data_IF_595768784830
#
_entry.id   IF_595768784830
#
_cell.length_a   1.000
_cell.length_b   1.000
_cell.length_c   1.000
_cell.angle_alpha   90.00
_cell.angle_beta   90.00
_cell.angle_gamma   90.00
#
_symmetry.space_group_name_H-M   'P 1'
#
loop_
_entity.id
_entity.type
_entity.pdbx_description
1 polymer ?
#
# COMPACT_ATOMS: atom_id res chain seq x y z
N UNK A 1 1.79 -24.77 -8.73
CA UNK A 1 0.73 -25.80 -8.55
C UNK A 1 0.60 -25.82 -6.86
N UNK A 2 1.77 -25.23 -6.09
CA UNK A 2 1.91 -25.96 -4.40
C UNK A 2 1.66 -24.34 -4.37
N UNK A 3 1.28 -22.92 -4.69
CA UNK A 3 1.06 -21.67 -4.44
C UNK A 3 0.04 -21.00 -3.26
N UNK A 4 -1.12 -22.22 -3.99
CA UNK A 4 -2.73 -21.45 -3.63
C UNK A 4 -3.24 -22.57 -2.59
N UNK A 5 -2.49 -23.53 -2.34
CA UNK A 5 -2.60 -24.46 -1.16
C UNK A 5 -1.77 -24.44 -0.02
N UNK A 6 -1.05 -23.46 0.13
CA UNK A 6 0.10 -23.50 1.36
C UNK A 6 0.05 -21.95 1.45
N UNK A 7 -1.07 -20.94 1.33
CA UNK A 7 -1.27 -19.63 2.02
C UNK A 7 -2.10 -19.78 3.24
N UNK A 8 -1.01 -19.96 4.57
CA UNK A 8 -1.98 -20.21 5.99
C UNK A 8 -3.11 -19.01 5.95
N UNK A 9 -3.97 -19.08 6.84
CA UNK A 9 -4.93 -17.86 7.09
C UNK A 9 -5.71 -17.28 5.92
N UNK A 10 -5.87 -17.97 4.70
CA UNK A 10 -6.40 -17.19 3.48
C UNK A 10 -7.60 -16.33 3.73
N UNK A 11 -8.18 -16.68 4.65
CA UNK A 11 -9.49 -16.23 4.99
C UNK A 11 -9.43 -14.90 5.65
N UNK A 12 -8.47 -14.82 6.78
CA UNK A 12 -8.06 -14.02 6.84
C UNK A 12 -7.48 -12.35 6.22
N UNK A 13 -6.66 -13.15 5.36
CA UNK A 13 -6.31 -12.09 4.25
C UNK A 13 -7.00 -11.39 3.27
N UNK A 14 -8.30 -12.53 2.69
CA UNK A 14 -9.41 -12.26 2.35
C UNK A 14 -10.21 -10.96 3.12
N UNK A 15 -10.24 -11.29 4.45
CA UNK A 15 -10.67 -10.49 5.14
C UNK A 15 -10.43 -8.96 5.61
N UNK A 16 -8.86 -8.72 5.48
CA UNK A 16 -8.07 -7.50 5.19
C UNK A 16 -8.48 -6.69 4.29
N UNK A 17 -8.39 -7.44 3.10
CA UNK A 17 -8.83 -6.69 2.03
C UNK A 17 -10.42 -6.09 1.74
N UNK A 18 -11.08 -7.23 2.23
CA UNK A 18 -12.54 -6.51 2.47
C UNK A 18 -13.09 -5.35 3.11
N UNK A 19 -11.94 -5.23 4.41
CA UNK A 19 -12.07 -4.58 5.25
C UNK A 19 -11.48 -3.32 4.89
N UNK A 20 -10.57 -2.84 3.70
CA UNK A 20 -9.62 -2.00 3.31
C UNK A 20 -10.91 -1.51 2.06
N UNK A 21 -11.07 -2.58 1.30
CA UNK A 21 -12.47 -1.49 0.28
C UNK A 21 -13.99 -1.24 1.40
N UNK A 22 -14.24 -1.60 2.46
CA UNK A 22 -15.34 -0.90 3.03
C UNK A 22 -14.84 0.09 3.69
N UNK A 23 -13.98 -0.05 4.05
CA UNK A 23 -13.34 1.34 4.55
C UNK A 23 -13.22 2.56 3.81
N UNK A 24 -12.39 2.36 2.65
CA UNK A 24 -12.79 2.98 1.38
C UNK A 24 -14.25 3.77 0.98
N UNK A 25 -15.34 3.19 0.80
CA UNK A 25 -16.38 3.44 0.70
C UNK A 25 -17.15 3.74 1.60
N UNK A 26 -16.56 3.84 3.14
CA UNK A 26 -17.34 4.12 4.20
C UNK A 26 -18.58 5.53 4.25
N UNK A 27 -17.91 6.40 3.69
CA UNK A 27 -18.95 7.42 3.59
C UNK A 27 -20.16 7.24 3.04
N UNK A 28 -19.97 6.63 1.58
CA UNK A 28 -21.24 5.91 0.92
C UNK A 28 -22.11 5.14 1.61
N UNK A 29 -21.79 4.41 2.55
CA UNK A 29 -22.23 3.30 3.31
C UNK A 29 -23.27 4.01 4.70
N UNK A 30 -22.48 5.06 5.14
CA UNK A 30 -23.04 6.18 5.99
C UNK A 30 -23.74 6.69 5.35
N UNK A 31 -24.31 7.34 4.05
CA UNK A 31 -25.02 8.22 3.25
C UNK A 31 -26.37 7.24 3.25
N UNK A 32 -26.08 6.10 2.85
CA UNK A 32 -27.34 5.75 2.08
C UNK A 32 -27.67 4.89 3.65
N UNK A 33 -27.17 4.46 4.59
CA UNK A 33 -27.89 4.02 5.94
C UNK A 33 -28.41 5.26 6.66
N UNK A 34 -28.23 6.63 6.38
CA UNK A 34 -28.20 7.78 7.64
C UNK A 34 -29.13 9.26 6.76
N UNK A 35 -28.99 8.96 5.50
CA UNK A 35 -29.67 10.27 4.65
C UNK A 35 -30.89 10.20 4.81
N UNK A 36 -31.45 11.15 5.52
CA UNK A 36 -33.30 11.31 5.24
C UNK A 36 -33.48 12.64 4.41
N UNK A 37 -34.43 11.96 3.24
CA UNK A 37 -34.61 12.21 1.80
C UNK A 37 -35.97 12.93 2.14
N UNK A 38 -36.03 13.17 3.41
CA UNK A 38 -37.64 13.64 3.33
C UNK A 38 -37.58 15.17 4.63
N UNK A 39 -36.23 15.04 4.56
CA UNK A 39 -36.19 16.31 5.70
C UNK A 39 -36.42 17.85 5.14
N UNK A 40 -36.86 18.58 6.32
CA UNK A 40 -37.76 19.85 5.77
C UNK A 40 -37.00 20.43 4.48
N UNK A 41 -35.61 20.66 5.26
CA UNK A 41 -35.24 21.76 4.14
C UNK A 41 -34.82 20.80 2.36
N UNK A 42 -35.14 20.05 2.18
CA UNK A 42 -35.15 19.61 1.02
C UNK A 42 -36.47 18.82 0.31
N UNK A 43 -37.56 19.54 1.09
CA UNK A 43 -38.92 19.53 0.38
C UNK A 43 -39.33 20.14 -0.95
N UNK A 44 -38.46 21.17 -1.07
CA UNK A 44 -38.37 22.20 -2.49
C UNK A 44 -37.92 21.56 -3.47
N UNK A 45 -36.77 20.48 -3.22
CA UNK A 45 -35.75 20.15 -4.07
C UNK A 45 -35.40 18.78 -3.61
N UNK A 46 -36.51 17.70 -4.65
CA UNK A 46 -36.81 16.63 -4.71
C UNK A 46 -35.68 15.59 -3.82
N UNK A 47 -35.40 15.15 -2.75
CA UNK A 47 -34.49 14.70 -1.85
C UNK A 47 -33.79 13.65 -2.28
N UNK A 48 -34.41 12.66 -3.14
CA UNK A 48 -33.99 11.35 -4.06
C UNK A 48 -32.93 11.70 -5.10
N UNK A 49 -33.23 12.94 -5.57
CA UNK A 49 -32.02 13.23 -6.82
C UNK A 49 -30.47 13.56 -5.69
N UNK A 50 -31.10 14.53 -5.23
CA UNK A 50 -29.91 14.86 -3.76
C UNK A 50 -29.23 13.48 -3.57
N UNK A 51 -29.69 12.54 -2.92
CA UNK A 51 -29.19 11.67 -2.49
C UNK A 51 -27.86 10.97 -3.45
N UNK A 52 -28.95 10.93 -4.58
CA UNK A 52 -27.88 9.91 -6.03
C UNK A 52 -26.76 10.92 -6.08
N UNK A 53 -27.18 12.20 -6.24
CA UNK A 53 -25.96 12.96 -6.80
C UNK A 53 -24.98 12.99 -5.79
N UNK A 54 -25.06 12.92 -4.58
CA UNK A 54 -24.06 12.65 -3.73
C UNK A 54 -23.62 11.43 -3.89
N UNK A 55 -24.16 10.11 -3.35
CA UNK A 55 -23.45 9.09 -3.71
C UNK A 55 -22.66 9.38 -5.07
N UNK A 56 -23.20 9.69 -6.12
CA UNK A 56 -22.16 9.43 -7.38
C UNK A 56 -21.11 10.20 -6.99
N UNK A 57 -20.83 11.68 -6.58
CA UNK A 57 -19.95 12.28 -5.74
C UNK A 57 -18.98 11.68 -5.08
N UNK A 58 -19.46 10.53 -3.84
CA UNK A 58 -18.77 10.01 -3.17
C UNK A 58 -17.89 8.77 -3.59
N UNK A 59 -18.61 7.96 -4.31
CA UNK A 59 -17.83 7.23 -5.39
C UNK A 59 -17.26 7.68 -6.83
N UNK A 60 -17.17 9.11 -6.75
CA UNK A 60 -16.03 9.24 -7.74
C UNK A 60 -14.83 8.81 -7.66
N UNK A 61 -13.69 8.93 -8.87
CA UNK A 61 -12.86 8.45 -8.70
C UNK A 61 -12.06 9.58 -7.40
N UNK A 62 -11.38 10.48 -7.69
CA UNK A 62 -11.12 11.45 -6.61
C UNK A 62 -11.58 11.51 -5.33
N UNK A 63 -12.45 10.95 -5.11
CA UNK A 63 -12.88 10.76 -2.95
C UNK A 63 -12.63 9.35 -2.89
N UNK A 64 -12.63 8.51 -3.81
CA UNK A 64 -12.25 7.10 -3.86
C UNK A 64 -10.79 7.06 -3.81
N UNK A 65 -9.93 7.69 -4.30
CA UNK A 65 -8.44 7.42 -4.29
C UNK A 65 -8.08 8.35 -2.51
N UNK A 66 -8.89 9.48 -2.65
CA UNK A 66 -8.26 10.73 -1.63
C UNK A 66 -8.18 9.60 -0.03
N UNK A 67 -9.60 8.93 0.36
CA UNK A 67 -10.16 7.74 0.95
C UNK A 67 -9.23 6.70 1.18
N UNK A 68 -9.21 5.62 -0.19
CA UNK A 68 -7.75 5.23 -0.48
C UNK A 68 -6.87 5.64 0.35
N UNK A 69 -5.68 6.79 -0.16
CA UNK A 69 -4.68 7.42 0.37
C UNK A 69 -4.59 7.56 1.92
N UNK A 70 -5.65 8.25 2.40
CA UNK A 70 -6.15 8.48 4.00
C UNK A 70 -5.67 7.31 4.40
N UNK A 71 -6.76 5.86 4.68
CA UNK A 71 -6.32 5.00 4.99
C UNK A 71 -5.05 3.63 4.76
N UNK A 72 -4.43 3.62 3.41
CA UNK A 72 -3.69 3.18 3.27
C UNK A 72 -2.08 3.09 4.31
N UNK A 73 -1.95 4.36 5.19
CA UNK A 73 -0.88 4.81 6.20
C UNK A 73 -1.05 3.40 6.66
N UNK A 74 -2.31 3.08 7.11
CA UNK A 74 -2.16 2.28 8.32
C UNK A 74 -2.77 0.43 7.51
N UNK A 75 -3.41 -0.03 6.78
CA UNK A 75 -3.94 -1.02 6.34
C UNK A 75 -2.40 -1.37 5.29
N UNK A 76 -1.75 -0.54 4.90
CA UNK A 76 -0.63 -1.02 4.05
C UNK A 76 0.60 -1.53 5.12
N UNK A 77 1.13 -1.04 6.02
CA UNK A 77 2.09 -1.50 6.94
C UNK A 77 1.57 -2.91 7.87
N UNK A 78 -0.06 -3.15 8.06
CA UNK A 78 -0.83 -4.31 8.63
C UNK A 78 -0.92 -5.45 7.68
N UNK A 79 -0.88 -4.89 6.21
CA UNK A 79 -1.28 -6.02 4.91
C UNK A 79 0.93 -6.86 5.01
N UNK A 80 1.81 -5.77 5.25
CA UNK A 80 2.48 -6.03 5.31
C UNK A 80 3.22 -7.23 6.67
N UNK A 81 2.77 -6.40 7.81
CA UNK A 81 2.97 -7.53 8.77
C UNK A 81 2.16 -9.02 8.51
N UNK A 82 0.77 -8.92 8.46
CA UNK A 82 0.01 -10.89 7.79
C UNK A 82 1.07 -11.16 7.08
N UNK A 83 2.13 -10.35 5.71
CA UNK A 83 2.76 -11.55 4.91
C UNK A 83 3.44 -11.73 5.38
N UNK A 84 4.25 -10.62 6.09
CA UNK A 84 5.40 -11.18 7.14
C UNK A 84 4.92 -12.27 7.98
N UNK A 85 4.16 -12.54 8.61
CA UNK A 85 3.65 -13.67 9.32
C UNK A 85 3.88 -14.92 8.55
N UNK A 86 2.85 -14.32 7.21
CA UNK A 86 2.96 -16.05 6.84
C UNK A 86 4.72 -16.69 6.15
N UNK A 87 5.34 -15.62 5.84
CA UNK A 87 7.15 -15.59 5.34
C UNK A 87 7.05 -16.41 6.62
N UNK A 88 7.50 -15.99 7.46
CA UNK A 88 8.32 -16.47 8.89
C UNK A 88 7.56 -17.67 9.12
N UNK A 89 6.26 -18.61 9.32
CA UNK A 89 5.32 -19.81 9.36
C UNK A 89 6.18 -20.58 8.19
N UNK A 90 5.95 -19.90 7.12
CA UNK A 90 6.73 -20.97 6.00
C UNK A 90 8.30 -21.32 5.82
N UNK A 91 8.88 -20.17 6.23
CA UNK A 91 10.24 -20.25 5.92
C UNK A 91 10.74 -21.32 7.47
N UNK A 92 10.08 -21.16 8.06
CA UNK A 92 10.42 -22.02 9.50
C UNK A 92 9.72 -23.23 9.24
N UNK A 93 8.24 -23.64 8.28
CA UNK A 93 7.83 -25.24 8.62
C UNK A 93 8.47 -25.76 7.28
N UNK A 94 8.69 -25.11 6.08
CA UNK A 94 9.05 -25.56 4.79
C UNK A 94 10.45 -25.39 4.55
N UNK A 95 11.07 -23.71 4.76
CA UNK A 95 12.68 -23.93 4.05
C UNK A 95 13.39 -24.43 4.90
N UNK A 96 13.04 -24.67 6.24
CA UNK A 96 14.27 -25.62 7.02
C UNK A 96 14.21 -26.87 6.82
N UNK A 97 13.76 -27.76 6.02
CA UNK A 97 13.76 -28.80 5.42
C UNK A 97 15.11 -28.74 4.88
N UNK A 98 15.52 -27.83 3.81
CA UNK A 98 16.74 -27.89 3.11
C UNK A 98 17.67 -27.35 3.73
N UNK A 99 17.57 -26.72 5.00
CA UNK A 99 19.12 -26.19 5.92
C UNK A 99 20.30 -27.27 5.68
N UNK A 100 20.43 -28.24 5.30
CA UNK A 100 21.26 -29.13 4.75
C UNK A 100 21.98 -29.11 3.70
N UNK A 101 21.29 -28.22 2.17
CA UNK A 101 21.32 -27.98 1.11
C UNK A 101 21.42 -26.22 0.69
N UNK A 102 22.77 -26.17 1.37
CA UNK A 102 22.76 -24.47 1.41
C UNK A 102 22.21 -23.41 0.58
N UNK A 103 22.82 -23.78 -0.72
CA UNK A 103 22.55 -22.93 -1.87
C UNK A 103 20.68 -23.26 -2.34
N UNK A 104 20.11 -24.61 -2.39
CA UNK A 104 18.83 -24.82 -2.42
C UNK A 104 17.88 -24.03 -1.13
N UNK A 105 18.21 -24.34 -0.26
CA UNK A 105 18.01 -23.00 1.17
C UNK A 105 17.79 -21.65 0.22
N UNK A 106 18.52 -20.99 0.51
CA UNK A 106 19.16 -19.87 -0.20
C UNK A 106 17.63 -19.51 -1.65
N UNK A 107 18.07 -20.14 -2.89
CA UNK A 107 16.62 -20.14 -3.87
C UNK A 107 15.55 -20.34 -3.26
N UNK A 108 15.76 -20.85 -2.55
CA UNK A 108 13.99 -21.55 -1.76
C UNK A 108 13.37 -20.48 -0.96
N UNK A 109 14.22 -19.65 -0.19
CA UNK A 109 14.05 -18.62 0.22
C UNK A 109 13.95 -17.38 -0.45
N UNK A 110 14.51 -17.13 -1.38
CA UNK A 110 14.42 -15.93 -2.39
C UNK A 110 13.26 -16.12 -3.18
N UNK A 111 13.16 -17.36 -3.77
CA UNK A 111 11.99 -17.76 -4.44
C UNK A 111 10.73 -17.62 -3.39
N UNK A 112 10.61 -17.74 -2.47
CA UNK A 112 9.36 -17.83 -1.07
C UNK A 112 9.21 -16.07 -1.16
N UNK A 113 10.61 -15.05 -0.82
CA UNK A 113 10.10 -13.68 -1.07
C UNK A 113 9.52 -13.22 -1.90
N UNK A 114 9.90 -13.19 -2.67
CA UNK A 114 9.15 -13.16 -4.36
C UNK A 114 7.48 -13.15 -4.68
N UNK A 115 7.43 -14.71 -4.16
CA UNK A 115 6.37 -15.21 -4.43
C UNK A 115 5.21 -14.21 -3.19
N UNK A 116 5.37 -14.29 -1.90
CA UNK A 116 4.75 -13.84 -1.29
C UNK A 116 4.54 -11.92 -1.18
N UNK A 117 5.72 -11.25 -2.04
CA UNK A 117 5.96 -9.90 -2.58
C UNK A 117 4.93 -9.89 -3.48
N UNK A 118 4.64 -10.78 -4.69
CA UNK A 118 3.86 -10.38 -5.50
C UNK A 118 2.43 -11.02 -5.10
N UNK A 119 2.17 -11.19 -3.82
CA UNK A 119 0.63 -11.86 -3.46
C UNK A 119 -0.12 -10.24 -3.03
N UNK A 120 1.19 -9.32 -2.11
CA UNK A 120 0.97 -8.24 -1.59
C UNK A 120 0.58 -7.46 -2.49
N UNK A 121 1.60 -7.46 -4.08
CA UNK A 121 1.03 -6.10 -4.66
C UNK A 121 -0.13 -6.91 -5.27
N UNK A 122 -0.70 -7.71 -5.75
CA UNK A 122 -2.00 -8.36 -6.22
C UNK A 122 -3.23 -8.04 -5.46
N UNK A 123 -2.46 -8.21 -4.05
CA UNK A 123 -3.85 -7.14 -3.05
C UNK A 123 -4.02 -5.84 -3.69
N UNK A 124 -2.95 -5.23 -3.37
CA UNK A 124 -3.32 -4.01 -3.97
C UNK A 124 -4.18 -3.31 -5.61
N UNK A 125 -3.77 -4.33 -6.64
CA UNK A 125 -4.10 -4.49 -7.68
C UNK A 125 -5.69 -4.35 -7.86
N UNK A 126 -5.95 -5.51 -6.77
CA UNK A 126 -7.20 -5.45 -6.66
C UNK A 126 -8.10 -5.03 -5.96
N UNK A 127 -8.11 -4.10 -5.29
CA UNK A 127 -8.55 -3.08 -4.25
C UNK A 127 -8.80 -1.68 -5.75
N UNK A 128 -7.19 -1.41 -6.17
CA UNK A 128 -7.01 -0.47 -7.16
C UNK A 128 -7.70 -0.66 -8.74
N UNK A 129 -7.95 -1.75 -8.97
CA UNK A 129 -8.73 -2.07 -10.31
C UNK A 129 -10.34 -2.16 -9.75
N UNK A 130 -10.90 -2.30 -8.55
CA UNK A 130 -12.15 -2.41 -7.72
C UNK A 130 -12.53 -0.46 -7.57
N UNK A 131 -12.09 0.43 -7.39
CA UNK A 131 -11.94 1.66 -7.32
C UNK A 131 -11.78 1.89 -8.78
N UNK A 132 -11.02 2.05 -10.00
CA UNK A 132 -11.11 2.24 -10.94
C UNK A 132 -12.83 1.84 -11.65
N UNK A 133 -13.36 0.66 -11.77
CA UNK A 133 -14.22 -0.17 -11.91
C UNK A 133 -15.37 0.78 -11.57
N UNK A 134 -15.82 1.17 -10.01
CA UNK A 134 -16.91 1.61 -9.77
C UNK A 134 -17.15 3.27 -10.11
N UNK A 135 -15.50 3.73 -10.01
CA UNK A 135 -15.80 5.22 -11.00
C UNK A 135 -16.29 5.24 -12.13
N UNK A 136 -15.86 4.33 -13.03
CA UNK A 136 -16.57 3.71 -14.73
C UNK A 136 -17.64 4.02 -14.28
N UNK A 137 -18.35 2.91 -13.54
CA UNK A 137 -19.48 2.62 -13.75
C UNK A 137 -20.99 3.56 -13.16
N UNK A 138 -19.85 4.39 -12.58
CA UNK A 138 -20.68 6.18 -12.36
C UNK A 138 -20.79 7.39 -12.78
N UNK A 139 -19.71 7.06 -14.01
CA UNK A 139 -19.31 8.01 -14.72
C UNK A 139 -18.75 9.38 -14.08
N UNK A 140 -17.97 8.89 -13.15
CA UNK A 140 -17.30 10.13 -12.70
C UNK A 140 -15.34 9.63 -12.44
N UNK A 141 -14.89 9.72 -13.47
CA UNK A 141 -13.59 8.66 -13.86
C UNK A 141 -12.60 9.99 -13.90
N UNK A 142 -13.36 11.04 -14.16
CA UNK A 142 -12.20 12.51 -13.95
C UNK A 142 -11.76 13.07 -12.87
N UNK A 143 -10.05 12.82 -12.91
CA UNK A 143 -9.71 13.63 -11.83
C UNK A 143 -9.02 14.72 -11.72
N UNK A 144 -9.72 16.13 -11.05
CA UNK A 144 -9.23 17.25 -10.64
C UNK A 144 -8.08 17.60 -10.35
N UNK A 145 -7.13 18.31 -11.10
CA UNK A 145 -6.15 19.02 -10.48
C UNK A 145 -4.45 18.35 -10.85
N UNK A 146 -4.89 17.30 -11.91
CA UNK A 146 -3.26 16.08 -11.80
C UNK A 146 -2.49 17.23 -12.14
N UNK A 147 -2.29 18.41 -12.79
CA UNK A 147 -1.71 19.44 -13.62
C UNK A 147 -0.59 20.21 -12.05
N UNK A 148 -1.20 19.87 -10.90
CA UNK A 148 -0.66 20.13 -9.70
C UNK A 148 0.54 19.36 -9.35
N UNK A 149 0.38 17.79 -9.42
CA UNK A 149 0.62 17.05 -8.53
C UNK A 149 2.04 17.03 -9.02
N UNK A 150 2.89 17.25 -10.26
CA UNK A 150 3.49 17.13 -11.31
C UNK A 150 4.38 18.67 -11.03
N UNK A 151 5.72 18.65 -10.84
CA UNK A 151 6.41 19.69 -11.21
C UNK A 151 6.29 19.98 -12.45
N UNK A 152 6.19 21.70 -13.02
CA UNK A 152 6.20 21.91 -14.43
C UNK A 152 7.39 21.68 -15.54
N UNK A 153 8.14 21.14 -15.07
CA UNK A 153 9.61 21.12 -15.81
C UNK A 153 10.29 19.96 -15.49
N UNK A 154 9.05 18.83 -15.09
CA UNK A 154 10.06 17.19 -14.55
C UNK A 154 9.37 16.48 -15.82
N UNK A 155 9.87 15.52 -16.21
CA UNK A 155 9.59 14.18 -16.96
C UNK A 155 8.35 13.66 -16.44
N UNK A 156 7.60 13.78 -15.08
CA UNK A 156 6.73 13.36 -14.96
C UNK A 156 5.42 14.23 -15.08
N UNK A 157 5.37 15.54 -15.70
CA UNK A 157 4.48 16.03 -16.38
C UNK A 157 3.74 14.95 -17.18
N UNK A 158 4.42 14.20 -18.04
CA UNK A 158 3.70 13.35 -19.20
C UNK A 158 2.41 12.25 -18.12
N UNK A 159 2.56 12.45 -16.82
CA UNK A 159 1.73 11.66 -16.30
C UNK A 159 0.89 12.44 -15.86
N UNK A 160 0.87 13.71 -16.04
CA UNK A 160 -0.32 14.60 -16.03
C UNK A 160 -1.53 15.06 -16.71
N UNK A 161 -0.83 14.63 -18.21
CA UNK A 161 -1.75 14.89 -19.37
C UNK A 161 -3.03 14.23 -18.95
N UNK A 162 -3.42 13.09 -18.73
CA UNK A 162 -4.76 12.20 -18.44
C UNK A 162 -5.29 11.73 -17.38
N UNK A 163 -6.55 11.25 -16.90
CA UNK A 163 -6.46 10.42 -15.94
C UNK A 163 -6.00 9.08 -16.07
N UNK A 164 -5.71 8.68 -17.22
CA UNK A 164 -5.34 7.05 -17.49
C UNK A 164 -3.46 7.62 -17.28
N UNK A 165 -2.78 8.01 -17.75
CA UNK A 165 -1.30 8.50 -17.81
C UNK A 165 -1.54 8.41 -15.59
N UNK A 166 -1.97 9.48 -15.10
CA UNK A 166 -2.18 9.00 -13.60
C UNK A 166 -2.14 7.98 -13.16
N UNK A 167 -3.20 7.33 -13.70
CA UNK A 167 -3.78 5.99 -12.82
C UNK A 167 -2.07 5.02 -12.78
N UNK A 168 -1.71 4.87 -14.06
CA UNK A 168 -0.35 4.50 -14.32
C UNK A 168 0.45 4.63 -13.61
N UNK A 169 0.89 5.92 -13.07
CA UNK A 169 1.42 6.46 -12.78
C UNK A 169 1.21 5.85 -10.84
N UNK A 170 0.14 5.74 -10.44
CA UNK A 170 -0.10 5.69 -9.51
C UNK A 170 -0.16 3.93 -9.56
N UNK A 171 -0.26 3.42 -10.05
CA UNK A 171 0.02 2.00 -9.91
C UNK A 171 1.30 1.77 -10.02
N UNK A 172 2.01 2.11 -10.47
CA UNK A 172 3.35 1.76 -10.52
C UNK A 172 4.42 2.00 -9.02
N UNK A 173 3.87 3.51 -8.69
CA UNK A 173 4.55 3.93 -7.75
C UNK A 173 4.39 3.32 -6.58
N UNK A 174 3.38 2.51 -6.82
CA UNK A 174 2.41 1.58 -5.22
C UNK A 174 2.99 0.77 -5.65
N UNK A 175 3.17 0.10 -6.66
CA UNK A 175 3.67 -1.49 -6.07
C UNK A 175 4.84 -1.49 -5.94
N UNK A 176 5.95 -0.12 -6.60
CA UNK A 176 7.59 -0.44 -6.19
C UNK A 176 7.39 -0.37 -4.89
N UNK A 177 6.72 0.85 -4.20
CA UNK A 177 6.66 0.75 -2.58
C UNK A 177 6.50 -0.71 -1.98
N UNK A 178 5.26 -1.03 -2.32
CA UNK A 178 4.87 -2.45 -1.51
C UNK A 178 6.14 -3.42 -1.53
N UNK A 179 6.49 -3.62 -2.94
CA UNK A 179 7.52 -4.49 -3.04
C UNK A 179 8.61 -3.97 -1.94
N UNK A 180 9.09 -3.19 -2.39
CA UNK A 180 10.53 -2.91 -0.92
C UNK A 180 10.09 -2.93 0.11
N UNK A 181 9.23 -2.52 0.45
CA UNK A 181 8.67 -2.38 1.76
C UNK A 181 8.39 -4.08 2.77
N UNK A 182 7.93 -4.68 1.56
CA UNK A 182 7.94 -6.50 2.10
C UNK A 182 9.13 -6.74 1.92
N UNK A 183 10.06 -6.69 1.21
CA UNK A 183 11.11 -7.26 1.37
C UNK A 183 11.90 -6.60 2.40
N UNK A 184 12.37 -5.15 2.37
CA UNK A 184 12.97 -5.02 3.92
C UNK A 184 12.14 -6.02 5.35
N UNK A 185 11.13 -6.06 5.60
CA UNK A 185 10.34 -6.21 6.37
C UNK A 185 10.68 -8.31 6.36
N UNK A 186 10.61 -8.46 5.32
CA UNK A 186 11.47 -9.80 5.27
C UNK A 186 12.69 -9.91 5.66
N UNK A 187 13.62 -8.60 5.02
CA UNK A 187 14.84 -8.71 5.65
C UNK A 187 15.46 -8.48 7.11
N UNK A 188 14.12 -7.89 7.76
CA UNK A 188 14.49 -7.73 9.16
C UNK A 188 13.70 -8.69 10.05
N UNK A 189 12.78 -9.58 9.53
CA UNK A 189 12.94 -11.41 9.99
C UNK A 189 13.71 -12.21 9.76
N UNK A 190 14.31 -12.01 8.91
CA UNK A 190 15.73 -13.15 8.31
C UNK A 190 16.58 -12.81 9.88
N UNK A 191 16.61 -11.27 9.87
CA UNK A 191 17.91 -10.47 11.08
C UNK A 191 17.35 -11.31 12.29
N UNK A 192 16.64 -10.63 12.76
CA UNK A 192 16.39 -11.55 14.18
C UNK A 192 15.89 -12.39 14.11
N UNK A 193 15.85 -13.15 13.72
CA UNK A 193 15.10 -14.60 13.40
C UNK A 193 13.36 -14.56 14.12
N UNK A 194 13.64 -13.61 14.72
CA UNK A 194 12.06 -13.41 15.36
C UNK A 194 10.95 -12.43 15.47
N UNK A 195 9.89 -12.94 15.03
CA UNK A 195 8.94 -12.28 14.12
C UNK A 195 8.29 -10.58 14.92
N UNK A 196 8.06 -11.12 16.39
CA UNK A 196 7.65 -9.75 17.17
C UNK A 196 8.99 -8.79 17.17
N UNK A 197 10.01 -9.45 17.43
CA UNK A 197 11.34 -7.75 17.48
C UNK A 197 10.84 -7.81 15.71
N UNK A 198 11.22 -7.95 15.03
CA UNK A 198 10.92 -7.34 13.57
C UNK A 198 10.14 -6.68 12.84
N UNK A 199 9.08 -7.19 13.81
CA UNK A 199 7.45 -6.14 13.65
C UNK A 199 7.71 -5.14 14.64
N UNK A 200 8.00 -5.33 15.39
CA UNK A 200 8.75 -3.55 16.51
C UNK A 200 9.14 -2.91 15.85
N UNK A 201 10.66 -3.03 15.17
CA UNK A 201 11.49 -2.65 15.03
C UNK A 201 10.83 -1.57 13.11
N UNK A 202 10.17 -3.04 12.98
CA UNK A 202 9.30 -2.41 11.29
C UNK A 202 8.63 -1.50 11.48
N UNK A 203 7.50 -1.51 12.65
CA UNK A 203 6.47 -0.35 13.05
C UNK A 203 7.45 0.91 13.40
N UNK A 204 8.40 0.84 14.70
CA UNK A 204 8.97 1.95 15.15
C UNK A 204 9.53 2.56 13.97
N UNK A 205 10.44 1.81 13.34
CA UNK A 205 11.04 2.68 11.59
C UNK A 205 9.94 2.94 10.70
N UNK A 206 9.03 2.92 10.55
CA UNK A 206 7.80 3.30 9.67
C UNK A 206 7.19 4.63 10.54
N UNK A 207 6.44 4.45 11.55
CA UNK A 207 5.48 5.39 12.54
C UNK A 207 6.51 6.08 13.83
N UNK A 208 7.09 5.60 13.97
CA UNK A 208 7.94 5.95 15.48
C UNK A 208 8.84 6.81 15.04
N UNK A 209 9.46 7.04 13.29
CA UNK A 209 10.63 8.07 13.24
C UNK A 209 9.86 9.24 12.39
N UNK A 210 8.64 9.20 12.14
CA UNK A 210 8.13 9.84 11.06
C UNK A 210 7.66 11.22 12.18
N UNK A 211 7.24 11.22 13.67
CA UNK A 211 6.94 12.76 14.22
C UNK A 211 8.00 13.26 14.18
N UNK A 212 9.53 12.63 14.77
CA UNK A 212 11.01 13.10 14.64
C UNK A 212 11.37 13.72 13.19
N UNK A 213 11.41 12.62 12.38
CA UNK A 213 12.12 13.23 11.10
C UNK A 213 10.78 14.25 10.19
N UNK A 214 10.11 14.12 10.21
CA UNK A 214 9.24 15.30 9.65
C UNK A 214 9.86 17.07 10.31
N UNK A 215 10.30 16.72 11.65
CA UNK A 215 10.95 18.33 11.82
C UNK A 215 12.07 18.60 11.36
N UNK A 216 13.07 17.54 11.03
CA UNK A 216 14.48 17.96 10.89
C UNK A 216 14.96 17.34 9.10
N UNK A 217 14.11 16.79 8.27
CA UNK A 217 14.45 16.45 7.10
C UNK A 217 12.85 16.91 6.38
N UNK A 218 13.04 16.36 5.03
CA UNK A 218 12.10 16.68 4.03
C UNK A 218 11.36 15.51 4.24
N UNK A 219 9.92 15.68 3.37
CA UNK A 219 8.93 14.78 3.82
C UNK A 219 9.42 14.10 3.20
N UNK A 220 10.30 13.87 1.83
CA UNK A 220 10.37 12.66 1.22
C UNK A 220 11.93 11.84 1.81
N UNK A 221 12.19 12.11 2.89
CA UNK A 221 12.88 10.90 3.28
C UNK A 221 12.72 10.61 4.71
N UNK A 222 11.44 11.12 5.00
CA UNK A 222 11.07 10.02 6.16
C UNK A 222 10.43 8.68 5.56
N UNK A 223 10.39 7.40 6.20
CA UNK A 223 10.43 6.01 5.62
C UNK A 223 8.55 5.77 5.03
N UNK A 224 7.69 6.39 6.30
CA UNK A 224 6.69 6.51 6.09
C UNK A 224 5.91 7.41 4.22
N UNK A 225 6.65 8.33 4.33
CA UNK A 225 6.45 8.80 2.76
C UNK A 225 6.55 8.13 1.60
N UNK A 226 7.64 6.84 1.56
CA UNK A 226 7.58 6.14 0.59
C UNK A 226 6.59 5.56 0.45
N UNK A 227 5.19 4.80 1.21
CA UNK A 227 4.27 4.69 0.80
C UNK A 227 2.53 5.41 0.57
N UNK A 228 3.66 6.57 0.78
CA UNK A 228 1.98 7.84 1.38
C UNK A 228 2.65 8.63 -0.67
N UNK A 229 4.03 8.87 -1.06
CA UNK A 229 3.92 9.62 -1.98
C UNK A 229 3.49 10.37 -3.13
N UNK A 230 2.39 9.31 -3.77
CA UNK A 230 1.34 9.99 -4.11
C UNK A 230 -0.02 10.82 -3.63
N UNK A 231 0.56 11.28 -2.40
CA UNK A 231 -0.11 12.00 -1.55
C UNK A 231 -0.25 13.61 -1.44
N UNK A 232 1.42 13.35 -2.05
CA UNK A 232 2.05 14.67 -1.76
C UNK A 232 2.05 14.97 -3.37
N UNK A 233 2.05 17.12 -3.78
CA UNK A 233 1.95 17.89 -5.01
C UNK A 233 3.36 17.84 -4.87
N UNK A 234 3.53 18.65 -6.48
CA UNK A 234 5.21 19.52 -6.57
C UNK A 234 6.03 18.26 -6.91
N UNK A 235 5.30 16.92 -7.29
CA UNK A 235 6.40 16.11 -7.29
C UNK A 235 7.15 15.83 -8.48
N UNK A 236 9.10 15.86 -8.29
CA UNK A 236 10.31 15.83 -9.02
C UNK A 236 10.57 14.21 -9.00
N UNK A 237 11.26 13.67 -10.04
CA UNK A 237 11.78 12.30 -10.06
C UNK A 237 12.64 11.99 -9.02
N UNK A 238 13.68 12.97 -8.66
CA UNK A 238 14.35 13.07 -7.46
C UNK A 238 13.28 12.43 -5.72
N UNK A 239 12.29 13.79 -5.79
CA UNK A 239 11.49 12.95 -4.58
C UNK A 239 10.98 11.77 -4.76
N UNK A 240 11.05 11.21 -5.46
CA UNK A 240 10.00 9.71 -5.70
C UNK A 240 11.04 8.68 -5.19
N UNK A 241 12.77 8.83 -5.82
CA UNK A 241 13.31 7.82 -5.83
C UNK A 241 14.04 8.41 -4.19
N UNK A 242 14.37 9.43 -3.82
CA UNK A 242 14.69 9.51 -2.65
C UNK A 242 13.46 9.28 -1.43
N UNK A 243 13.02 8.44 -1.48
CA UNK A 243 12.36 8.12 -0.74
C UNK A 243 12.47 6.53 -0.52
N UNK A 244 12.91 5.93 -1.78
CA UNK A 244 13.38 4.74 -0.99
C UNK A 244 15.17 4.86 -0.50
N UNK A 245 15.61 6.32 -0.34
CA UNK A 245 17.02 5.94 0.46
C UNK A 245 16.94 5.81 1.84
N UNK A 246 15.48 5.48 2.70
CA UNK A 246 16.02 5.58 3.93
C UNK A 246 16.09 3.51 4.37
N UNK A 247 15.23 3.00 3.62
CA UNK A 247 15.00 1.87 3.54
C UNK A 247 15.95 0.95 2.88
N UNK A 248 16.78 1.45 1.60
CA UNK A 248 17.12 0.91 1.69
C UNK A 248 18.68 0.72 1.97
N UNK A 249 19.18 1.94 2.99
CA UNK A 249 19.97 2.18 3.73
C UNK A 249 19.57 0.92 4.83
N UNK A 250 18.72 1.02 5.32
CA UNK A 250 18.42 -0.18 6.59
C UNK A 250 18.87 -2.04 5.70
N UNK A 251 18.39 -1.68 4.88
CA UNK A 251 18.22 -3.07 4.24
C UNK A 251 19.99 -3.19 3.82
N UNK A 252 20.92 -2.34 3.21
CA UNK A 252 21.93 -2.59 3.12
C UNK A 252 23.07 -2.77 4.85
N UNK A 253 22.43 -2.41 5.69
CA UNK A 253 23.11 -2.38 7.08
C UNK A 253 22.39 -4.02 7.33
N UNK A 254 21.00 -4.68 7.67
CA UNK A 254 21.23 -6.06 7.37
C UNK A 254 21.64 -6.86 6.93
N UNK A 255 21.98 -6.74 5.55
CA UNK A 255 22.63 -7.86 4.93
C UNK A 255 24.21 -7.72 5.21
N UNK A 256 24.61 -6.23 5.39
CA UNK A 256 26.43 -6.65 5.44
C UNK A 256 26.28 -7.06 7.23
N UNK A 257 25.43 -6.97 8.18
CA UNK A 257 26.14 -7.73 9.35
C UNK A 257 25.48 -9.05 9.87
N UNK A 258 24.83 -9.66 8.44
CA UNK A 258 24.00 -10.95 8.37
C UNK A 258 24.90 -11.62 7.40
N UNK A 259 26.11 -11.26 6.59
CA UNK A 259 27.03 -11.87 6.34
C UNK A 259 27.89 -12.43 7.18
N UNK A 260 28.09 -12.14 8.26
CA UNK A 260 28.92 -12.53 9.17
C UNK A 260 28.89 -13.25 9.96
N UNK A 261 27.27 -13.41 10.77
CA UNK A 261 26.50 -14.75 11.32
C UNK A 261 26.59 -15.95 10.65
N UNK A 262 27.10 -16.91 11.14
CA UNK A 262 26.79 -18.20 10.67
C UNK A 262 25.64 -18.93 10.98
N UNK A 263 24.75 -19.14 10.36
CA UNK A 263 23.47 -20.18 11.05
C UNK A 263 23.92 -21.23 11.82
#
# INVERSE_FOLDING_TARGET
MILFKLLPYKKWYILLCLVFSILIYHQVISHMIFFDDKAFDLVQIQGESVKLKLIYGLLSLNNSLFEYNFFQAFLLPLLILFIGKIYDYLKNRYCRYFLGRSQKYFLSVKKLKLILSTIGIFSFSLIFALIVTISLLVDRFELSGIEFYFQSKSILTFFGNSTSHYLIYYFLVKSCALLTEILLFFSLIDYFNHFTKATLLYLTFLWGTAPILYCFSPFYLVPMSHIMITSYGNLNLWNIFATYLPACILYIYLNCKNAYDII
#
